data_IF_567019898435
#
_entry.id   IF_567019898435
#
_cell.length_a   1.000
_cell.length_b   1.000
_cell.length_c   1.000
_cell.angle_alpha   90.00
_cell.angle_beta   90.00
_cell.angle_gamma   90.00
#
_symmetry.space_group_name_H-M   'P 1'
#
loop_
_entity.id
_entity.type
_entity.pdbx_description
1 polymer ?
#
# COMPACT_ATOMS: atom_id res chain seq x y z
N UNK A 1 0.40 5.21 22.60
CA UNK A 1 1.61 4.63 22.17
C UNK A 1 2.67 5.02 21.87
N UNK A 2 3.76 5.51 22.63
CA UNK A 2 5.12 6.54 22.31
C UNK A 2 5.94 5.56 21.97
N UNK A 3 6.16 6.13 21.29
CA UNK A 3 7.26 5.22 19.88
C UNK A 3 8.51 6.26 19.42
N UNK A 4 9.40 5.66 20.62
CA UNK A 4 11.01 6.10 20.43
C UNK A 4 12.11 5.67 19.06
N UNK A 5 12.50 6.33 18.37
CA UNK A 5 13.85 5.60 17.60
C UNK A 5 15.33 5.04 19.03
N UNK A 6 15.39 4.49 17.68
CA UNK A 6 16.84 3.61 18.58
C UNK A 6 17.66 5.11 18.56
N UNK A 7 18.57 5.21 19.31
CA UNK A 7 19.47 6.58 19.20
C UNK A 7 21.14 6.24 18.75
N UNK A 8 22.06 6.81 18.41
CA UNK A 8 23.23 6.27 18.58
C UNK A 8 23.36 6.00 19.85
N UNK A 9 24.76 5.23 20.14
CA UNK A 9 25.42 5.17 21.35
C UNK A 9 27.03 5.22 21.50
N UNK A 10 27.74 6.53 22.24
CA UNK A 10 29.00 6.29 22.90
C UNK A 10 29.65 4.82 22.64
N UNK A 11 30.89 4.25 22.00
CA UNK A 11 31.23 3.28 21.83
C UNK A 11 31.77 2.75 20.49
N UNK A 12 32.01 1.28 20.39
CA UNK A 12 32.29 0.42 18.64
C UNK A 12 31.30 0.52 17.82
N UNK A 13 31.45 0.85 16.89
CA UNK A 13 30.60 0.60 15.58
C UNK A 13 29.40 -0.82 15.84
N UNK A 14 28.59 -0.68 15.87
CA UNK A 14 28.04 -2.14 15.98
C UNK A 14 26.94 -1.64 14.42
N UNK A 15 27.15 -3.03 13.60
CA UNK A 15 26.17 -3.18 12.61
C UNK A 15 25.11 -4.22 13.06
N UNK A 16 24.10 -3.87 12.27
CA UNK A 16 23.05 -4.97 12.05
C UNK A 16 22.24 -5.30 10.89
N UNK A 17 22.15 -6.51 10.74
CA UNK A 17 21.29 -7.30 9.67
C UNK A 17 20.38 -7.64 10.36
N UNK A 18 18.79 -7.59 9.80
CA UNK A 18 17.37 -8.36 9.85
C UNK A 18 16.85 -8.49 8.67
N UNK A 19 16.82 -9.99 8.23
CA UNK A 19 15.87 -10.04 7.24
C UNK A 19 15.08 -11.02 7.14
N UNK A 20 13.67 -11.20 6.50
CA UNK A 20 13.29 -12.05 6.42
C UNK A 20 12.02 -12.35 5.11
N UNK A 21 12.19 -13.31 4.33
CA UNK A 21 10.88 -13.83 3.56
C UNK A 21 9.91 -14.94 4.29
N UNK A 22 8.72 -14.61 3.45
CA UNK A 22 7.44 -15.01 3.78
C UNK A 22 6.80 -14.93 2.28
N UNK A 23 5.39 -16.01 2.83
CA UNK A 23 4.94 -16.18 1.39
C UNK A 23 3.36 -16.41 2.24
N UNK A 24 2.60 -15.54 1.28
CA UNK A 24 1.13 -15.14 1.98
C UNK A 24 0.23 -16.40 0.16
N UNK A 25 -0.46 -16.49 1.11
CA UNK A 25 -1.80 -17.56 0.43
C UNK A 25 -3.18 -17.40 0.66
N UNK A 26 -3.73 -17.44 0.37
CA UNK A 26 -5.39 -17.80 0.61
C UNK A 26 -5.30 -18.12 1.64
N UNK A 27 -6.13 -17.87 2.97
CA UNK A 27 -6.62 -18.30 4.21
C UNK A 27 -7.69 -19.34 4.03
N UNK A 28 -8.99 -18.78 2.88
CA UNK A 28 -10.16 -19.33 2.96
C UNK A 28 -10.22 -19.23 1.32
N UNK A 29 -10.47 -20.51 0.95
CA UNK A 29 -11.33 -20.45 -0.50
C UNK A 29 -12.86 -19.91 -0.34
N UNK A 30 -13.21 -19.14 -1.44
CA UNK A 30 -14.37 -18.35 -1.86
C UNK A 30 -15.56 -19.85 -2.22
N UNK A 31 -15.98 -19.78 -1.38
CA UNK A 31 -17.75 -20.77 -1.73
C UNK A 31 -18.02 -20.39 -3.08
N UNK A 32 -17.17 -20.69 -4.28
CA UNK A 32 -18.24 -20.48 -5.76
C UNK A 32 -18.88 -21.63 -5.90
N UNK A 33 -20.19 -21.41 -6.92
CA UNK A 33 -21.04 -22.25 -7.46
C UNK A 33 -19.99 -23.18 -7.89
N UNK A 34 -20.21 -24.91 -7.88
CA UNK A 34 -19.97 -25.90 -8.48
C UNK A 34 -20.70 -25.69 -10.24
N UNK A 35 -19.92 -26.22 -11.42
CA UNK A 35 -20.83 -25.88 -11.97
C UNK A 35 -21.91 -26.89 -12.52
N UNK A 36 -22.17 -27.96 -11.54
CA UNK A 36 -23.26 -28.51 -11.43
C UNK A 36 -24.52 -27.61 -10.54
N UNK A 37 -23.97 -27.03 -9.73
CA UNK A 37 -24.75 -26.52 -8.70
C UNK A 37 -25.06 -24.76 -9.83
N UNK A 38 -24.18 -24.55 -10.88
CA UNK A 38 -24.44 -23.72 -11.53
C UNK A 38 -25.43 -23.85 -12.52
N UNK A 39 -25.40 -24.85 -12.92
CA UNK A 39 -26.40 -25.34 -13.85
C UNK A 39 -27.66 -25.59 -13.02
N UNK A 40 -27.86 -26.14 -12.19
CA UNK A 40 -29.23 -26.46 -11.72
C UNK A 40 -29.78 -24.95 -11.32
N UNK A 41 -28.64 -23.57 -10.86
CA UNK A 41 -29.25 -22.75 -10.98
C UNK A 41 -30.31 -21.80 -11.83
N UNK A 42 -29.05 -22.19 -13.18
CA UNK A 42 -30.02 -21.53 -14.42
C UNK A 42 -31.64 -22.51 -15.08
N UNK A 43 -31.26 -23.80 -14.46
CA UNK A 43 -32.33 -24.42 -14.39
C UNK A 43 -33.80 -23.57 -13.63
N UNK A 44 -33.24 -23.60 -12.41
CA UNK A 44 -34.26 -23.00 -11.79
C UNK A 44 -34.95 -22.16 -12.10
N UNK A 45 -34.08 -20.68 -12.72
CA UNK A 45 -34.11 -19.52 -13.02
C UNK A 45 -35.37 -19.84 -14.20
N UNK A 46 -34.83 -20.74 -15.29
CA UNK A 46 -35.68 -21.00 -16.27
C UNK A 46 -36.75 -21.72 -16.20
N UNK A 47 -36.94 -22.73 -14.88
CA UNK A 47 -37.88 -23.06 -14.54
C UNK A 47 -39.62 -21.72 -14.04
N UNK A 48 -38.62 -21.29 -13.32
CA UNK A 48 -39.53 -20.16 -12.48
C UNK A 48 -39.91 -18.81 -13.63
N UNK A 49 -38.89 -19.12 -15.04
CA UNK A 49 -39.55 -17.82 -16.25
C UNK A 49 -40.57 -18.55 -16.97
N UNK A 50 -40.74 -20.00 -17.25
CA UNK A 50 -41.74 -20.39 -17.39
C UNK A 50 -43.03 -21.15 -16.68
N UNK A 51 -43.24 -20.66 -15.45
CA UNK A 51 -44.84 -21.30 -14.69
C UNK A 51 -43.99 -22.91 -15.14
N UNK A 52 -42.55 -23.64 -14.90
CA UNK A 52 -42.53 -25.38 -14.40
C UNK A 52 -42.06 -25.21 -13.01
N UNK A 53 -42.98 -26.10 -12.59
CA UNK A 53 -42.54 -26.81 -11.38
C UNK A 53 -41.14 -27.21 -11.03
N UNK A 54 -41.08 -28.46 -11.83
CA UNK A 54 -39.57 -29.13 -11.89
C UNK A 54 -38.64 -28.42 -12.84
N UNK A 55 -37.70 -28.37 -12.21
CA UNK A 55 -36.57 -27.43 -13.34
C UNK A 55 -36.15 -28.99 -13.89
N UNK A 56 -35.78 -30.08 -13.70
CA UNK A 56 -35.36 -30.97 -14.35
C UNK A 56 -35.44 -31.15 -15.66
N UNK A 57 -37.30 -30.95 -15.27
CA UNK A 57 -37.72 -30.65 -16.72
C UNK A 57 -36.84 -29.66 -18.22
N UNK A 58 -36.43 -28.38 -17.77
CA UNK A 58 -35.52 -27.90 -17.97
C UNK A 58 -34.53 -28.37 -19.13
N UNK A 59 -34.39 -28.67 -20.52
CA UNK A 59 -32.94 -28.79 -21.34
C UNK A 59 -32.23 -27.88 -20.85
N UNK A 60 -30.31 -28.70 -21.11
CA UNK A 60 -29.23 -28.28 -20.84
C UNK A 60 -29.28 -27.23 -22.19
N UNK A 61 -29.51 -27.07 -23.36
CA UNK A 61 -30.45 -25.92 -24.45
C UNK A 61 -30.66 -25.12 -23.49
N UNK A 62 -31.55 -24.88 -23.13
CA UNK A 62 -32.79 -23.93 -22.38
C UNK A 62 -32.28 -23.32 -21.26
N UNK A 63 -31.73 -24.17 -20.40
CA UNK A 63 -30.72 -23.55 -19.21
C UNK A 63 -29.40 -22.57 -19.41
N UNK A 64 -28.61 -22.75 -20.13
CA UNK A 64 -27.65 -22.33 -21.15
C UNK A 64 -28.04 -21.91 -22.59
N UNK A 65 -28.95 -20.61 -22.50
CA UNK A 65 -29.15 -20.17 -24.12
C UNK A 65 -27.83 -19.45 -24.60
N UNK A 66 -27.42 -19.67 -24.09
CA UNK A 66 -25.51 -19.21 -24.61
C UNK A 66 -24.71 -20.35 -25.01
N UNK A 67 -24.08 -20.16 -26.34
CA UNK A 67 -23.77 -21.36 -27.06
C UNK A 67 -22.13 -21.11 -26.71
N UNK A 68 -21.22 -20.85 -25.81
CA UNK A 68 -19.89 -20.73 -25.11
C UNK A 68 -20.34 -21.36 -23.77
N UNK A 69 -21.19 -20.87 -23.10
CA UNK A 69 -22.01 -22.00 -21.77
C UNK A 69 -21.98 -23.60 -22.36
N UNK A 70 -22.86 -23.82 -23.22
CA UNK A 70 -22.92 -25.47 -24.13
C UNK A 70 -21.95 -25.61 -24.18
N UNK A 71 -20.99 -25.03 -24.95
CA UNK A 71 -19.89 -25.77 -25.42
C UNK A 71 -18.71 -25.93 -24.32
N UNK A 72 -18.69 -25.65 -23.59
CA UNK A 72 -18.10 -25.70 -22.27
C UNK A 72 -18.79 -26.05 -21.33
N UNK A 73 -19.94 -26.77 -21.09
CA UNK A 73 -20.88 -27.78 -20.53
C UNK A 73 -20.26 -28.85 -20.96
N UNK A 74 -20.26 -28.92 -22.45
CA UNK A 74 -20.40 -30.20 -23.18
C UNK A 74 -18.73 -30.86 -23.06
N UNK A 75 -17.78 -29.86 -23.20
CA UNK A 75 -16.50 -30.13 -23.11
C UNK A 75 -16.15 -30.37 -21.60
N UNK A 76 -16.67 -30.32 -20.44
CA UNK A 76 -16.12 -30.80 -19.11
C UNK A 76 -15.16 -29.40 -18.89
N UNK A 77 -14.59 -28.79 -19.45
CA UNK A 77 -13.53 -28.08 -19.08
C UNK A 77 -14.27 -26.52 -18.05
N UNK A 78 -14.42 -26.66 -17.31
CA UNK A 78 -14.76 -25.48 -16.27
C UNK A 78 -13.74 -24.63 -15.90
N UNK A 79 -14.07 -23.07 -15.54
CA UNK A 79 -13.01 -22.32 -14.84
C UNK A 79 -13.16 -22.36 -13.28
N UNK A 80 -12.02 -22.59 -12.82
CA UNK A 80 -11.25 -22.41 -11.57
C UNK A 80 -11.50 -21.09 -11.14
N UNK A 81 -11.99 -20.17 -11.01
CA UNK A 81 -11.63 -18.66 -11.42
C UNK A 81 -10.76 -18.43 -9.87
N UNK A 82 -10.92 -18.97 -8.94
CA UNK A 82 -9.97 -18.65 -7.70
C UNK A 82 -8.53 -19.17 -7.99
N UNK A 83 -8.17 -20.22 -9.16
CA UNK A 83 -6.61 -20.57 -9.57
C UNK A 83 -6.84 -19.30 -10.25
N UNK A 84 -7.48 -19.06 -11.26
CA UNK A 84 -7.07 -18.24 -12.22
C UNK A 84 -6.60 -16.68 -11.95
N UNK A 85 -6.90 -16.43 -10.72
CA UNK A 85 -7.23 -14.55 -9.81
C UNK A 85 -6.28 -15.20 -9.31
N UNK A 86 -6.11 -15.88 -8.23
CA UNK A 86 -4.76 -16.03 -6.82
C UNK A 86 -3.92 -16.65 -7.33
N UNK A 87 -2.31 -16.46 -7.11
CA UNK A 87 -1.31 -16.69 -6.90
C UNK A 87 -0.77 -16.99 -5.09
N UNK A 88 0.05 -17.95 -4.66
CA UNK A 88 1.03 -17.37 -3.78
C UNK A 88 1.80 -16.60 -3.87
N UNK A 89 2.08 -15.40 -3.07
CA UNK A 89 2.54 -14.53 -3.18
C UNK A 89 3.90 -14.64 -2.07
N UNK A 90 5.14 -14.17 -3.12
CA UNK A 90 6.52 -13.81 -1.85
C UNK A 90 6.36 -12.54 -1.25
N UNK A 91 7.15 -12.35 -0.11
CA UNK A 91 7.30 -11.06 0.72
C UNK A 91 9.10 -11.16 1.33
N UNK A 92 9.59 -10.35 1.22
CA UNK A 92 10.84 -9.90 2.03
C UNK A 92 10.85 -8.67 2.21
N UNK A 93 11.57 -8.95 3.49
CA UNK A 93 12.49 -7.27 4.17
C UNK A 93 13.65 -7.50 4.66
N UNK A 94 14.56 -6.49 4.08
CA UNK A 94 16.16 -6.60 4.18
C UNK A 94 16.14 -5.04 5.28
N UNK A 95 16.78 -4.93 6.63
CA UNK A 95 16.68 -4.30 7.68
C UNK A 95 18.43 -3.85 7.74
N UNK A 96 19.17 -2.85 7.57
CA UNK A 96 20.56 -3.07 7.65
C UNK A 96 20.49 -1.72 8.27
N UNK A 97 21.01 -1.74 9.59
CA UNK A 97 21.86 -0.55 10.69
C UNK A 97 22.92 -0.55 11.09
N UNK A 98 23.57 0.63 11.35
CA UNK A 98 24.68 1.00 11.54
C UNK A 98 24.72 2.11 12.86
N UNK A 99 25.39 1.68 13.89
CA UNK A 99 25.43 2.73 15.28
C UNK A 99 26.89 2.55 15.86
N UNK A 100 27.03 4.00 16.27
CA UNK A 100 28.66 4.25 17.30
C UNK A 100 28.54 5.28 17.48
N UNK A 101 29.91 5.91 17.51
CA UNK A 101 30.25 7.12 17.90
C UNK A 101 31.22 7.25 19.43
N UNK A 102 31.34 8.87 19.78
CA UNK A 102 32.06 8.88 20.81
C UNK A 102 31.06 9.56 21.83
N UNK A 103 31.49 10.13 22.93
CA UNK A 103 31.03 10.56 23.85
C UNK A 103 30.28 11.61 23.48
N UNK A 104 30.86 12.80 22.41
CA UNK A 104 30.61 13.79 21.95
C UNK A 104 29.89 14.03 20.93
N UNK A 105 29.91 12.68 19.75
CA UNK A 105 29.18 12.80 18.48
C UNK A 105 28.56 11.43 18.46
N UNK A 106 27.61 10.99 18.64
CA UNK A 106 26.77 9.69 18.14
C UNK A 106 26.17 9.72 17.27
N UNK A 107 25.78 8.92 16.51
CA UNK A 107 25.78 8.61 15.00
C UNK A 107 24.54 6.85 14.60
N UNK A 108 23.54 7.34 14.45
CA UNK A 108 22.90 6.20 13.69
C UNK A 108 22.37 6.10 12.62
N UNK A 109 22.34 5.59 11.05
CA UNK A 109 21.95 5.06 9.93
C UNK A 109 21.42 3.71 9.69
N UNK A 110 20.20 3.90 9.01
CA UNK A 110 19.64 2.67 8.87
C UNK A 110 19.07 2.83 7.28
N UNK A 111 18.89 1.45 6.57
CA UNK A 111 17.96 1.45 5.45
C UNK A 111 17.23 0.21 5.46
N UNK A 112 15.66 -0.02 5.09
CA UNK A 112 15.03 -0.79 4.62
C UNK A 112 14.65 -1.00 3.35
N UNK A 113 14.63 -2.06 3.13
CA UNK A 113 13.93 -2.61 1.42
C UNK A 113 12.75 -3.55 1.81
N UNK A 114 11.40 -3.29 1.63
CA UNK A 114 10.45 -4.72 1.90
C UNK A 114 10.24 -4.46 0.24
N UNK A 115 9.61 -5.78 0.11
CA UNK A 115 8.81 -5.99 -1.60
C UNK A 115 7.55 -6.89 -1.13
N UNK A 116 7.08 -6.56 -1.67
CA UNK A 116 5.87 -7.65 -1.58
C UNK A 116 4.87 -7.64 -2.86
N UNK A 117 4.83 -9.13 -3.25
CA UNK A 117 3.73 -9.70 -4.67
C UNK A 117 2.62 -8.96 -4.02
N UNK A 118 1.85 -9.13 -4.46
CA UNK A 118 0.22 -9.30 -4.63
C UNK A 118 -0.16 -10.30 -4.62
N UNK A 119 -1.26 -11.22 -4.15
CA UNK A 119 -1.86 -12.75 -4.78
C UNK A 119 -2.48 -12.47 -5.45
N UNK A 120 -3.47 -11.70 -6.17
CA UNK A 120 -3.87 -11.27 -7.27
C UNK A 120 -3.19 -10.99 -8.47
N UNK A 121 -3.37 -12.55 -9.54
CA UNK A 121 -2.23 -12.10 -10.83
C UNK A 121 -1.81 -10.84 -11.63
N UNK A 122 -3.21 -10.02 -11.37
CA UNK A 122 -3.04 -9.10 -12.44
C UNK A 122 -2.62 -7.31 -11.71
N UNK A 123 -1.63 -8.07 -11.54
CA UNK A 123 -0.61 -6.11 -11.32
C UNK A 123 -0.47 -5.72 -10.23
N UNK A 124 -0.53 -6.65 -8.91
CA UNK A 124 -0.78 -6.04 -7.66
C UNK A 124 0.81 -6.31 -7.17
N UNK A 125 1.35 -4.88 -5.94
CA UNK A 125 2.21 -5.12 -5.49
C UNK A 125 3.12 -3.77 -4.70
N UNK A 126 3.44 -3.94 -3.73
CA UNK A 126 4.01 -2.95 -2.78
C UNK A 126 5.62 -3.04 -2.97
N UNK A 127 5.76 -2.15 -3.09
CA UNK A 127 7.77 -1.68 -2.48
C UNK A 127 7.98 -0.71 -1.74
N UNK A 128 8.69 -0.80 -1.03
CA UNK A 128 9.08 0.38 0.55
C UNK A 128 10.75 0.80 0.55
N UNK A 129 11.08 1.75 0.24
CA UNK A 129 12.52 1.76 0.77
C UNK A 129 12.21 2.60 1.70
N UNK A 130 13.34 2.56 2.87
CA UNK A 130 13.19 3.53 4.12
C UNK A 130 14.91 4.30 4.36
N UNK A 131 14.77 4.99 4.55
CA UNK A 131 16.63 5.42 5.15
C UNK A 131 16.04 6.15 6.33
N UNK A 132 17.04 6.39 6.94
CA UNK A 132 17.02 6.83 8.42
C UNK A 132 18.41 7.75 9.02
N UNK A 133 18.84 8.10 9.37
CA UNK A 133 19.76 9.82 9.60
C UNK A 133 19.57 9.98 11.38
N UNK A 134 20.09 9.31 12.23
CA UNK A 134 20.30 10.44 13.31
C UNK A 134 21.57 10.21 13.94
N UNK A 135 21.95 11.75 14.12
CA UNK A 135 23.48 12.55 14.62
C UNK A 135 22.69 13.25 15.71
N UNK A 136 23.51 12.94 16.94
CA UNK A 136 23.53 13.27 18.53
C UNK A 136 25.05 14.05 18.65
N UNK A 137 25.18 15.06 18.88
CA UNK A 137 26.28 16.11 19.16
C UNK A 137 26.22 16.97 20.48
N UNK A 138 27.42 16.93 21.30
CA UNK A 138 27.85 17.14 22.44
C UNK A 138 28.94 18.30 22.24
N UNK A 139 28.83 19.13 21.80
CA UNK A 139 29.76 20.27 21.67
C UNK A 139 30.40 20.78 22.94
N UNK A 140 29.61 21.10 24.41
CA UNK A 140 29.69 21.21 25.65
C UNK A 140 29.03 20.56 26.34
N UNK A 141 29.42 20.99 27.68
CA UNK A 141 28.56 20.62 28.96
C UNK A 141 27.28 21.30 29.03
N UNK A 142 26.93 22.25 28.27
CA UNK A 142 26.09 23.65 28.14
C UNK A 142 25.66 23.63 26.69
N UNK A 143 26.00 22.98 25.86
CA UNK A 143 25.36 22.97 24.29
C UNK A 143 25.23 21.50 23.91
N UNK A 144 24.02 21.16 23.73
CA UNK A 144 23.99 19.49 22.79
C UNK A 144 23.27 20.28 20.96
N UNK A 145 23.37 19.80 20.10
CA UNK A 145 21.95 19.78 19.35
C UNK A 145 22.29 18.31 18.53
N UNK A 146 20.62 18.06 17.71
CA UNK A 146 20.78 16.38 17.08
C UNK A 146 20.22 17.09 15.91
N UNK A 147 20.27 15.61 14.75
CA UNK A 147 19.54 16.11 13.23
C UNK A 147 19.12 14.80 13.50
N UNK A 148 17.82 14.50 13.07
CA UNK A 148 17.01 13.14 12.61
C UNK A 148 16.16 13.63 11.28
N UNK A 149 16.87 12.51 10.60
CA UNK A 149 16.01 12.57 8.68
C UNK A 149 15.73 10.93 8.98
N UNK A 150 14.36 11.28 8.03
CA UNK A 150 14.35 10.05 7.64
C UNK A 150 13.73 10.50 6.38
N UNK A 151 14.24 9.76 4.93
CA UNK A 151 13.40 9.01 4.06
C UNK A 151 12.52 7.49 3.75
N UNK A 152 11.41 7.88 2.89
CA UNK A 152 10.69 6.44 2.49
C UNK A 152 9.78 6.92 1.05
N UNK A 153 10.08 6.10 0.22
CA UNK A 153 9.91 6.12 -1.26
C UNK A 153 8.51 4.83 -1.10
N UNK A 154 7.35 5.18 -1.37
CA UNK A 154 6.73 3.45 -1.70
C UNK A 154 6.25 4.06 -2.88
N UNK A 155 6.26 2.46 -3.69
CA UNK A 155 5.44 1.80 -4.85
C UNK A 155 4.44 0.97 -4.89
N UNK A 156 3.48 1.57 -5.40
CA UNK A 156 2.26 0.60 -5.21
C UNK A 156 1.25 0.25 -6.33
N UNK A 157 1.49 -0.75 -6.94
CA UNK A 157 0.84 -1.24 -8.33
C UNK A 157 -0.22 -1.71 -7.55
N UNK A 158 -1.48 -0.85 -8.57
CA UNK A 158 -2.87 -1.60 -7.87
C UNK A 158 -3.47 -2.01 -9.10
N UNK A 159 -4.17 -3.17 -8.96
CA UNK A 159 -5.47 -3.35 -10.03
C UNK A 159 -6.85 -3.19 -10.14
N UNK A 160 -7.40 -3.00 -11.32
CA UNK A 160 -8.88 -2.06 -11.60
C UNK A 160 -10.00 -2.09 -10.21
N UNK A 161 -9.79 -3.23 -8.99
CA UNK A 161 -10.44 -2.94 -7.68
C UNK A 161 -12.27 -3.87 -8.79
N UNK A 162 -12.00 -4.17 -9.68
CA UNK A 162 -13.31 -5.13 -10.18
C UNK A 162 -13.35 -6.39 -9.44
N UNK A 163 -13.14 -6.59 -8.61
CA UNK A 163 -13.33 -8.19 -7.71
C UNK A 163 -14.63 -8.71 -7.61
N UNK A 164 -15.89 -8.00 -8.03
CA UNK A 164 -16.98 -7.98 -8.37
C UNK A 164 -17.27 -9.15 -9.65
N UNK A 165 -16.60 -8.68 -11.03
CA UNK A 165 -16.50 -8.87 -12.19
C UNK A 165 -15.92 -10.63 -12.17
N UNK A 166 -15.37 -10.79 -11.01
CA UNK A 166 -14.81 -12.01 -10.90
C UNK A 166 -15.14 -12.84 -10.07
N UNK A 167 -16.32 -12.41 -8.92
CA UNK A 167 -17.17 -13.01 -8.19
C UNK A 167 -18.57 -13.83 -9.00
N UNK A 168 -19.03 -13.05 -9.89
CA UNK A 168 -20.20 -13.06 -10.37
C UNK A 168 -19.66 -13.31 -11.92
N UNK A 169 -18.31 -14.12 -12.40
CA UNK A 169 -18.39 -14.76 -13.70
C UNK A 169 -19.01 -16.08 -13.21
N UNK A 170 -19.27 -16.75 -14.57
CA UNK A 170 -19.52 -18.44 -14.79
C UNK A 170 -18.54 -19.39 -14.48
N UNK A 171 -18.36 -20.42 -13.97
CA UNK A 171 -17.52 -21.28 -14.01
C UNK A 171 -17.77 -22.08 -15.46
N UNK A 172 -18.47 -21.64 -16.52
CA UNK A 172 -18.94 -22.02 -17.75
C UNK A 172 -18.30 -21.20 -19.03
N UNK A 173 -17.38 -20.64 -18.52
CA UNK A 173 -16.71 -19.24 -19.16
C UNK A 173 -15.51 -20.00 -20.73
N UNK A 174 -15.14 -19.44 -21.24
CA UNK A 174 -13.61 -19.64 -22.11
C UNK A 174 -13.05 -18.24 -22.27
N UNK A 175 -11.96 -18.14 -21.11
CA UNK A 175 -11.27 -17.22 -20.73
C UNK A 175 -9.74 -17.29 -21.37
N UNK A 176 -10.01 -18.23 -22.45
CA UNK A 176 -8.28 -18.42 -23.45
C UNK A 176 -9.14 -18.56 -24.93
N UNK A 177 -7.96 -17.94 -26.09
CA UNK A 177 -8.25 -17.98 -27.35
C UNK A 177 -7.67 -19.07 -27.94
N UNK A 178 -8.01 -19.70 -29.08
CA UNK A 178 -7.08 -20.38 -29.30
C UNK A 178 -5.19 -20.21 -29.86
N UNK A 179 -5.06 -19.02 -29.19
CA UNK A 179 -3.49 -18.71 -29.08
C UNK A 179 -2.81 -18.73 -27.54
N UNK A 180 -4.10 -18.93 -27.06
CA UNK A 180 -3.56 -18.87 -25.83
C UNK A 180 -4.23 -17.34 -24.89
N UNK A 181 -4.13 -16.59 -25.59
CA UNK A 181 -4.35 -14.83 -24.84
C UNK A 181 -5.88 -14.94 -24.42
N UNK A 182 -5.80 -14.07 -23.62
CA UNK A 182 -7.13 -13.83 -22.95
C UNK A 182 -8.48 -13.54 -24.02
N UNK A 183 -9.35 -14.19 -23.75
CA UNK A 183 -10.92 -13.79 -24.70
C UNK A 183 -11.07 -12.64 -23.99
N UNK A 184 -12.02 -11.35 -24.97
CA UNK A 184 -12.31 -10.04 -24.21
C UNK A 184 -13.50 -10.27 -23.79
N UNK A 185 -14.23 -11.36 -24.03
CA UNK A 185 -15.72 -11.82 -23.53
C UNK A 185 -15.55 -13.42 -22.95
N UNK A 186 -15.96 -13.51 -21.91
CA UNK A 186 -16.12 -14.83 -21.44
C UNK A 186 -17.61 -15.96 -21.83
N UNK A 187 -18.44 -15.40 -22.40
CA UNK A 187 -19.50 -15.79 -22.93
C UNK A 187 -20.18 -15.47 -24.35
N UNK A 188 -20.99 -15.53 -25.38
CA UNK A 188 -22.13 -14.97 -26.27
C UNK A 188 -22.60 -13.66 -25.52
N UNK A 189 -22.75 -13.50 -24.11
CA UNK A 189 -24.22 -12.36 -23.67
C UNK A 189 -22.88 -11.00 -23.88
N UNK A 190 -21.58 -11.14 -24.18
CA UNK A 190 -20.81 -10.48 -23.85
C UNK A 190 -20.32 -9.69 -22.39
N UNK A 191 -20.07 -10.36 -21.75
CA UNK A 191 -19.73 -10.46 -20.31
C UNK A 191 -17.92 -10.44 -20.20
N UNK A 192 -17.71 -9.15 -19.43
CA UNK A 192 -16.36 -9.22 -20.05
C UNK A 192 -15.63 -10.46 -18.76
N UNK A 193 -14.37 -10.61 -19.66
CA UNK A 193 -13.44 -11.33 -18.87
C UNK A 193 -12.48 -10.34 -17.96
N UNK A 194 -12.28 -10.61 -16.77
CA UNK A 194 -11.62 -9.93 -15.39
C UNK A 194 -10.48 -9.63 -15.84
N UNK A 195 -9.74 -11.22 -16.07
CA UNK A 195 -8.16 -11.27 -16.46
C UNK A 195 -7.64 -10.09 -18.26
N UNK A 196 -8.98 -10.29 -18.75
CA UNK A 196 -8.58 -9.58 -20.34
C UNK A 196 -8.31 -7.98 -19.89
N UNK A 197 -9.68 -7.67 -19.01
CA UNK A 197 -9.43 -6.35 -18.42
C UNK A 197 -8.13 -5.88 -17.68
N UNK A 198 -8.21 -7.03 -16.62
CA UNK A 198 -6.82 -6.39 -16.43
C UNK A 198 -5.59 -6.30 -17.04
N UNK A 199 -5.27 -6.79 -18.24
CA UNK A 199 -4.46 -6.77 -18.96
C UNK A 199 -4.47 -5.27 -19.68
N UNK A 200 -5.43 -4.32 -19.81
CA UNK A 200 -5.59 -3.44 -20.30
C UNK A 200 -6.13 -1.91 -18.87
N UNK A 201 -5.43 -2.45 -18.44
CA UNK A 201 -5.46 -1.54 -17.21
C UNK A 201 -3.99 -1.58 -16.12
N UNK A 202 -3.81 -0.20 -16.10
CA UNK A 202 -2.54 -0.22 -15.02
C UNK A 202 -2.95 1.03 -14.08
N UNK A 203 -2.33 1.03 -12.82
CA UNK A 203 -2.44 1.83 -11.89
C UNK A 203 -1.23 1.48 -11.02
N UNK A 204 -0.85 2.54 -10.86
CA UNK A 204 0.23 3.07 -9.69
C UNK A 204 0.65 4.00 -9.55
N UNK A 205 0.34 3.81 -7.80
CA UNK A 205 0.91 4.77 -6.81
C UNK A 205 2.13 4.89 -6.32
N UNK A 206 3.00 6.17 -6.76
CA UNK A 206 3.87 6.61 -5.57
C UNK A 206 4.15 6.98 -4.46
N UNK A 207 4.78 7.72 -3.69
CA UNK A 207 4.93 8.37 -2.64
C UNK A 207 6.09 8.38 -2.30
N UNK A 208 6.65 9.95 -1.99
CA UNK A 208 7.95 9.76 -1.24
C UNK A 208 7.45 10.78 -0.41
N UNK A 209 8.09 10.97 1.23
CA UNK A 209 8.42 11.06 1.84
C UNK A 209 9.59 11.58 2.59
N UNK A 210 9.84 12.97 2.92
CA UNK A 210 10.99 13.20 3.69
C UNK A 210 10.65 13.89 4.74
N UNK A 211 11.18 13.29 6.06
CA UNK A 211 11.53 14.59 7.02
C UNK A 211 12.62 14.80 7.58
N UNK A 212 12.67 15.88 8.28
CA UNK A 212 14.44 16.15 8.74
C UNK A 212 13.19 16.79 10.40
N UNK A 213 14.07 16.56 11.27
CA UNK A 213 13.97 17.39 12.77
C UNK A 213 15.79 17.92 13.16
N UNK A 214 15.54 18.73 13.69
CA UNK A 214 16.74 19.46 14.33
C UNK A 214 16.19 19.60 15.75
N UNK A 215 17.08 19.51 16.69
CA UNK A 215 16.92 19.86 17.54
C UNK A 215 17.92 20.93 18.05
N UNK A 216 18.40 21.54 19.21
CA UNK A 216 19.35 22.15 20.32
C UNK A 216 19.16 22.53 21.43
N UNK A 217 19.70 21.87 22.62
CA UNK A 217 19.13 22.31 23.81
C UNK A 217 20.92 23.53 24.24
N UNK A 218 20.47 24.34 25.14
CA UNK A 218 21.27 24.99 25.49
C UNK A 218 21.15 25.67 27.25
N UNK A 219 21.79 24.72 28.14
CA UNK A 219 21.90 24.58 29.48
C UNK A 219 22.86 25.64 30.11
N UNK A 220 22.93 26.83 30.67
CA UNK A 220 23.64 27.82 30.45
C UNK A 220 24.54 27.72 32.15
N UNK A 221 23.11 27.03 32.77
CA UNK A 221 23.33 26.88 34.20
C UNK A 221 22.10 26.36 35.00
N UNK A 222 22.61 25.46 36.24
CA UNK A 222 21.96 24.00 36.77
C UNK A 222 20.22 24.98 37.13
N UNK A 223 19.54 24.51 36.47
CA UNK A 223 17.85 24.43 36.35
C UNK A 223 17.48 25.20 35.08
N UNK A 224 18.08 25.77 34.30
CA UNK A 224 17.85 26.29 32.88
C UNK A 224 17.97 25.47 31.79
N UNK A 225 16.81 24.62 30.88
CA UNK A 225 16.65 24.54 29.45
C UNK A 225 16.11 25.36 28.68
N UNK A 226 17.06 25.98 28.11
CA UNK A 226 16.39 26.14 26.20
C UNK A 226 16.55 25.17 25.38
N UNK A 227 15.12 24.64 24.57
CA UNK A 227 15.32 24.28 23.49
C UNK A 227 14.59 24.66 22.13
N UNK A 228 15.24 24.28 21.47
CA UNK A 228 14.57 24.38 20.02
C UNK A 228 14.51 23.61 19.19
N UNK A 229 13.62 23.33 18.82
CA UNK A 229 13.07 22.43 17.61
C UNK A 229 12.52 22.61 16.91
N UNK A 230 12.87 22.26 15.24
CA UNK A 230 12.52 22.54 14.26
C UNK A 230 12.29 21.61 13.22
N UNK A 231 11.10 21.66 12.67
CA UNK A 231 10.86 20.11 11.95
C UNK A 231 10.33 20.36 10.63
N UNK A 232 10.58 19.90 9.27
CA UNK A 232 10.16 19.94 7.91
C UNK A 232 9.75 18.73 7.57
N UNK A 233 8.90 18.49 7.04
CA UNK A 233 8.02 17.42 6.16
C UNK A 233 7.56 17.82 4.75
N UNK A 234 8.25 16.76 3.69
CA UNK A 234 7.50 16.78 2.71
C UNK A 234 7.15 15.71 2.06
N UNK A 235 5.84 15.28 1.62
CA UNK A 235 5.20 14.66 1.17
C UNK A 235 5.03 14.95 -0.29
N UNK A 236 5.40 13.92 -1.85
CA UNK A 236 5.13 13.89 -2.61
C UNK A 236 3.87 12.42 -3.01
N UNK A 237 3.14 12.56 -3.67
CA UNK A 237 1.61 11.27 -4.28
C UNK A 237 2.26 11.59 -5.64
N UNK A 238 2.22 10.53 -6.29
CA UNK A 238 1.26 10.10 -7.86
C UNK A 238 0.17 9.28 -7.50
N UNK A 239 -0.47 9.40 -8.21
CA UNK A 239 -1.55 8.55 -8.45
C UNK A 239 -1.72 8.64 -9.82
N UNK A 240 -1.16 7.57 -10.96
CA UNK A 240 -1.10 7.37 -12.33
C UNK A 240 -2.11 6.07 -12.58
N UNK A 241 -3.03 6.26 -13.34
CA UNK A 241 -3.94 5.16 -14.49
C UNK A 241 -3.61 5.49 -15.15
N UNK A 242 -4.29 4.26 -16.26
CA UNK A 242 -4.49 4.17 -17.65
C UNK A 242 -5.35 2.62 -17.70
N UNK A 243 -6.23 3.21 -18.76
CA UNK A 243 -6.88 2.50 -20.00
C UNK A 243 -6.57 2.45 -21.40
N UNK A 244 -5.86 1.67 -22.01
CA UNK A 244 -5.93 1.34 -22.95
C UNK A 244 -6.46 0.99 -24.04
N UNK A 245 -6.95 2.04 -25.59
CA UNK A 245 -8.22 1.73 -26.34
C UNK A 245 -8.56 0.45 -25.97
N UNK A 246 -8.41 -1.01 -25.93
CA UNK A 246 -8.80 -2.09 -25.76
C UNK A 246 -9.47 -2.67 -24.54
N UNK A 247 -9.62 -1.45 -23.28
CA UNK A 247 -10.37 -1.71 -22.23
C UNK A 247 -11.76 -1.60 -22.17
N UNK A 248 -12.59 -2.69 -21.65
CA UNK A 248 -14.06 -2.85 -22.08
C UNK A 248 -14.38 -1.36 -21.36
N UNK A 249 -15.64 -0.86 -22.60
CA UNK A 249 -16.23 0.15 -22.54
C UNK A 249 -15.56 1.74 -22.72
N UNK A 250 -14.33 1.56 -22.74
CA UNK A 250 -14.01 3.08 -23.26
C UNK A 250 -12.82 3.16 -24.36
N UNK A 251 -12.57 4.44 -25.32
CA UNK A 251 -11.14 4.86 -25.32
C UNK A 251 -10.23 4.89 -25.01
N UNK A 252 -9.15 4.98 -25.31
CA UNK A 252 -7.94 4.84 -24.54
C UNK A 252 -8.23 6.09 -23.09
N UNK A 253 -7.47 6.21 -21.82
CA UNK A 253 -7.68 7.28 -21.01
C UNK A 253 -6.61 7.05 -20.11
N UNK A 254 -6.16 8.10 -19.51
CA UNK A 254 -4.88 8.23 -18.97
C UNK A 254 -5.20 9.23 -17.84
N UNK A 255 -4.91 8.87 -16.43
CA UNK A 255 -5.32 9.91 -15.45
C UNK A 255 -4.12 9.73 -14.60
N UNK A 256 -3.49 11.24 -14.33
CA UNK A 256 -2.63 11.99 -13.25
C UNK A 256 -3.10 12.70 -12.50
N UNK A 257 -3.10 12.05 -10.57
CA UNK A 257 -3.13 12.99 -9.79
C UNK A 257 -2.17 13.18 -8.85
N UNK A 258 -1.02 14.56 -8.72
CA UNK A 258 -0.50 14.72 -8.36
C UNK A 258 -0.80 15.31 -6.71
N UNK A 259 -0.33 15.17 -5.74
CA UNK A 259 -0.27 16.00 -5.10
C UNK A 259 0.55 16.13 -3.70
N UNK A 260 1.12 17.08 -3.17
CA UNK A 260 1.84 17.56 -2.43
C UNK A 260 1.98 18.33 -1.32
N UNK A 261 2.15 17.84 -0.48
CA UNK A 261 2.31 18.33 1.09
C UNK A 261 3.34 18.69 1.97
N UNK A 262 3.63 19.76 1.94
CA UNK A 262 4.05 20.74 2.75
C UNK A 262 4.40 21.37 3.85
N UNK A 263 4.89 20.48 5.29
CA UNK A 263 4.84 20.81 6.34
C UNK A 263 6.05 21.40 7.32
N UNK A 264 6.23 22.66 8.05
CA UNK A 264 7.30 23.11 8.87
C UNK A 264 7.00 23.39 10.26
N UNK A 265 7.53 23.44 10.96
CA UNK A 265 7.71 23.82 12.91
C UNK A 265 9.09 24.66 13.23
N UNK A 266 8.74 25.43 13.79
CA UNK A 266 9.39 26.18 15.29
C UNK A 266 9.23 26.26 16.15
N UNK A 267 9.74 25.64 17.12
CA UNK A 267 9.18 25.74 18.50
C UNK A 267 10.44 26.12 19.57
N UNK A 268 10.40 26.97 20.06
CA UNK A 268 10.86 27.43 21.29
C UNK A 268 10.70 27.01 22.24
N UNK A 269 11.48 26.38 23.52
CA UNK A 269 10.74 25.61 24.52
C UNK A 269 11.89 26.55 25.77
N UNK A 270 11.64 27.49 26.61
CA UNK A 270 12.17 27.43 28.20
C UNK A 270 11.20 26.80 29.44
N UNK A 271 12.52 26.52 29.78
CA UNK A 271 11.86 24.90 31.35
C UNK A 271 13.14 25.54 32.27
N UNK A 272 13.04 26.30 33.59
CA UNK A 272 13.50 26.50 34.64
C UNK A 272 13.17 25.77 35.57
N UNK A 273 13.58 24.63 36.28
CA UNK A 273 13.92 24.20 37.76
C UNK A 273 13.75 25.00 38.54
N UNK A 274 13.21 26.40 39.27
CA UNK A 274 13.02 26.73 40.45
C UNK A 274 14.08 26.36 41.80
N UNK A 275 15.20 26.81 42.29
CA UNK A 275 16.17 26.02 43.01
C UNK A 275 15.32 26.23 45.01
N UNK A 276 14.54 25.30 44.84
CA UNK A 276 13.86 25.33 46.25
C UNK A 276 14.41 24.58 47.45
N UNK A 277 14.86 25.13 48.85
CA UNK A 277 15.57 24.40 49.61
C UNK A 277 15.17 23.36 50.09
N UNK A 278 13.75 23.27 49.87
CA UNK A 278 12.74 22.24 50.99
C UNK A 278 12.67 21.28 49.25
N UNK A 279 13.12 20.08 49.61
CA UNK A 279 13.18 19.00 48.61
C UNK A 279 12.27 18.38 48.71
N UNK A 280 10.69 18.45 49.85
CA UNK A 280 9.62 18.15 48.97
C UNK A 280 8.64 18.80 48.76
N UNK A 281 9.12 19.94 48.20
CA UNK A 281 8.76 20.90 47.01
C UNK A 281 9.57 20.64 45.81
N UNK A 282 8.79 20.85 44.57
CA UNK A 282 9.87 20.89 42.94
C UNK A 282 9.21 21.89 42.44
N UNK A 283 9.20 23.27 42.16
CA UNK A 283 8.42 23.96 40.83
C UNK A 283 9.53 23.95 39.76
N UNK A 284 8.66 23.34 38.20
CA UNK A 284 9.15 24.15 36.99
C UNK A 284 8.32 24.44 36.52
N UNK A 285 9.07 25.56 35.79
CA UNK A 285 8.42 26.75 35.07
C UNK A 285 8.49 26.38 33.63
N UNK A 286 7.83 26.30 32.52
CA UNK A 286 8.15 25.91 30.95
C UNK A 286 6.84 27.14 30.48
N UNK A 287 7.89 27.73 29.34
CA UNK A 287 7.27 28.88 28.28
C UNK A 287 7.15 27.83 26.35
N UNK A 288 6.51 28.06 26.15
CA UNK A 288 6.42 27.62 24.74
C UNK A 288 6.33 28.43 24.14
N UNK A 289 6.60 28.58 22.79
CA UNK A 289 6.48 29.51 21.31
C UNK A 289 6.41 28.41 20.28
N UNK A 290 5.65 28.62 19.72
CA UNK A 290 5.70 27.63 18.44
C UNK A 290 4.90 28.66 17.32
N UNK A 291 5.77 28.11 16.07
CA UNK A 291 5.04 28.30 14.75
C UNK A 291 5.36 27.70 13.32
N UNK A 292 4.00 26.54 12.81
CA UNK A 292 4.27 26.23 12.16
C UNK A 292 3.27 26.62 10.95
N UNK A 293 3.36 25.93 10.10
CA UNK A 293 2.62 26.27 8.56
C UNK A 293 2.38 24.89 7.53
N UNK A 294 1.66 24.08 7.44
CA UNK A 294 0.27 23.35 6.49
C UNK A 294 0.46 23.72 5.20
N UNK A 295 0.66 23.61 4.27
CA UNK A 295 0.45 23.54 2.58
C UNK A 295 0.47 22.06 2.24
N UNK A 296 -0.92 22.64 1.37
CA UNK A 296 -0.98 21.20 0.74
C UNK A 296 -1.45 21.90 -1.17
N UNK A 297 -1.10 21.26 -1.89
CA UNK A 297 -0.92 21.41 -3.31
C UNK A 297 -1.53 20.01 -4.20
N UNK A 298 -2.88 20.11 -5.11
CA UNK A 298 -3.23 19.25 -5.39
C UNK A 298 -2.79 19.09 -7.44
N UNK A 299 -2.79 18.65 -8.04
CA UNK A 299 -3.01 18.95 -9.86
C UNK A 299 -3.02 17.71 -10.17
N UNK A 300 -4.81 17.49 -10.94
CA UNK A 300 -5.07 16.53 -12.05
C UNK A 300 -5.00 16.46 -13.00
N UNK A 301 -4.58 15.70 -13.78
CA UNK A 301 -4.23 15.92 -15.53
C UNK A 301 -5.30 14.09 -15.47
N UNK A 302 -6.40 14.41 -17.27
CA UNK A 302 -6.48 13.24 -17.81
C UNK A 302 -6.54 13.80 -19.05
N UNK A 303 -6.70 12.47 -19.95
CA UNK A 303 -6.59 12.50 -21.51
C UNK A 303 -7.17 11.49 -21.75
N UNK A 304 -8.06 11.41 -22.72
CA UNK A 304 -9.07 10.61 -23.75
C UNK A 304 -8.90 10.43 -24.74
N UNK A 305 -9.55 9.32 -24.99
CA UNK A 305 -8.78 9.00 -26.72
C UNK A 305 -7.75 8.90 -27.30
N UNK A 306 -6.76 7.91 -26.69
CA UNK A 306 -5.45 7.26 -26.32
C UNK A 306 -5.33 6.41 -27.47
#
# INVERSE_FOLDING_TARGET
VLVTTKRGKAGKVEVSYNGYLGIQSLWRNFDFYSPEEYMQLRREAKAHDKGIVDAREISIAEALEDEVMQRVWASGKFIDWEKEMFRNAIYHNHDVSVRGGTEKIKVSAGANYFDQQGMVVTGSGYQKLSLRLNLDFEISKWISFGINSSYAMTKQDREDGNFNDFITSSPLAEIYDADGKYTKYINSEGNYNPLYRAQHYGREVSRDNYRLNFFMDVKPFKGFNYRLNTSVYNQTSEDGSYKDSQYPGGGGTAVLDESRTQNWLVENIVTYKVPIRNKKHQLTLTGVQSVDHNGSKSIGFSVENL
#
